data_IF_046618067359
#
_entry.id   IF_046618067359
#
_cell.length_a   1.000
_cell.length_b   1.000
_cell.length_c   1.000
_cell.angle_alpha   90.00
_cell.angle_beta   90.00
_cell.angle_gamma   90.00
#
_symmetry.space_group_name_H-M   'P 1'
#
loop_
_entity.id
_entity.type
_entity.pdbx_description
1 polymer ?
#
# COMPACT_ATOMS: atom_id res chain seq x y z
N UNK A 1 19.04 -4.04 27.28
CA UNK A 1 19.49 -5.36 26.42
C UNK A 1 20.58 -4.39 25.54
N UNK A 2 21.86 -4.73 25.77
CA UNK A 2 23.09 -3.96 25.48
C UNK A 2 23.50 -5.04 23.96
N UNK A 3 23.76 -4.15 22.76
CA UNK A 3 23.76 -4.82 21.29
C UNK A 3 25.63 -4.72 20.94
N UNK A 4 26.00 -5.67 21.07
CA UNK A 4 27.67 -5.91 20.93
C UNK A 4 27.74 -6.04 19.84
N UNK A 5 28.48 -4.97 18.66
CA UNK A 5 28.56 -4.79 17.74
C UNK A 5 29.95 -5.31 16.86
N UNK A 6 30.52 -6.62 16.88
CA UNK A 6 31.18 -6.94 16.37
C UNK A 6 31.62 -6.43 14.74
N UNK A 7 32.80 -5.62 14.72
CA UNK A 7 32.99 -4.94 13.39
C UNK A 7 33.35 -6.04 12.46
N UNK A 8 32.60 -6.63 11.50
CA UNK A 8 32.99 -7.62 10.52
C UNK A 8 33.32 -6.43 9.29
N UNK A 9 34.03 -6.48 8.53
CA UNK A 9 34.29 -5.11 6.95
C UNK A 9 33.13 -6.62 6.46
N UNK A 10 31.93 -5.89 6.43
CA UNK A 10 31.27 -6.69 5.21
C UNK A 10 30.34 -5.57 5.10
N UNK A 11 29.36 -4.78 3.92
CA UNK A 11 28.27 -4.36 3.92
C UNK A 11 27.13 -5.19 5.04
N UNK A 12 26.68 -4.57 5.97
CA UNK A 12 25.49 -5.07 6.90
C UNK A 12 24.15 -5.04 5.94
N UNK A 13 23.91 -5.94 5.51
CA UNK A 13 22.68 -6.08 4.85
C UNK A 13 21.96 -6.39 6.34
N UNK A 14 21.66 -5.55 7.12
CA UNK A 14 20.91 -4.94 8.08
C UNK A 14 19.70 -5.19 7.63
N UNK A 15 19.05 -6.63 7.80
CA UNK A 15 17.59 -6.73 7.19
C UNK A 15 16.79 -6.50 7.94
N UNK A 16 16.07 -5.06 7.70
CA UNK A 16 14.80 -4.24 8.03
C UNK A 16 14.22 -5.42 8.14
N UNK A 17 13.64 -6.22 9.11
CA UNK A 17 12.02 -6.73 9.28
C UNK A 17 11.25 -5.82 9.67
N UNK A 18 10.59 -5.74 9.17
CA UNK A 18 9.01 -4.74 9.07
C UNK A 18 8.25 -5.18 10.34
N UNK A 19 7.98 -4.84 11.44
CA UNK A 19 7.72 -5.31 12.68
C UNK A 19 5.84 -4.61 12.71
N UNK A 20 4.83 -5.48 13.20
CA UNK A 20 3.65 -4.85 13.65
C UNK A 20 3.66 -3.63 14.28
N UNK A 21 3.23 -2.79 13.71
CA UNK A 21 3.58 -1.55 13.95
C UNK A 21 2.98 -0.89 15.08
N UNK A 22 3.59 -0.04 16.02
CA UNK A 22 2.73 0.43 17.16
C UNK A 22 1.33 1.32 16.65
N UNK A 23 1.16 1.98 15.46
CA UNK A 23 0.31 2.50 15.11
C UNK A 23 -0.78 1.39 14.03
N UNK A 24 -0.90 0.39 13.94
CA UNK A 24 -1.54 -0.34 13.68
C UNK A 24 -0.72 -1.70 12.80
N UNK A 25 -1.83 -2.45 11.97
CA UNK A 25 -1.17 -3.20 11.28
C UNK A 25 -0.40 -3.21 10.28
N UNK A 26 1.07 -3.12 9.72
CA UNK A 26 2.11 -3.17 9.32
C UNK A 26 2.27 -3.80 8.12
N UNK A 27 2.83 -3.59 6.34
CA UNK A 27 2.87 -4.46 5.93
C UNK A 27 1.70 -5.02 5.10
N UNK A 28 0.58 -4.37 5.03
CA UNK A 28 -0.82 -4.61 4.72
C UNK A 28 -1.70 -3.58 4.78
N UNK A 29 -3.05 -3.85 3.12
CA UNK A 29 -3.55 -2.76 2.76
C UNK A 29 -4.38 -2.46 4.38
N UNK A 30 -4.86 -1.19 4.60
CA UNK A 30 -5.69 -0.64 5.34
C UNK A 30 -6.98 -0.46 4.55
N UNK A 31 -8.27 0.01 5.74
CA UNK A 31 -9.33 0.13 5.13
C UNK A 31 -9.19 2.00 4.62
N UNK A 32 -9.79 1.80 3.69
CA UNK A 32 -11.37 1.43 3.09
C UNK A 32 -10.96 0.26 2.35
N UNK A 33 -10.20 -0.01 1.89
CA UNK A 33 -9.54 -1.35 0.72
C UNK A 33 -9.40 -2.43 2.11
N UNK A 34 -10.57 -3.80 2.01
CA UNK A 34 -10.82 -4.78 2.88
C UNK A 34 -9.25 -5.69 2.34
N UNK A 35 -8.18 -5.93 2.61
CA UNK A 35 -7.06 -6.79 2.80
C UNK A 35 -7.82 -8.20 2.81
N UNK A 36 -8.76 -8.80 2.37
CA UNK A 36 -9.30 -9.68 1.85
C UNK A 36 -9.42 -9.88 0.38
N UNK A 37 -9.26 -8.92 -0.17
CA UNK A 37 -9.70 -8.69 -1.40
C UNK A 37 -10.91 -8.55 -1.43
N UNK A 38 -11.81 -8.17 -1.47
CA UNK A 38 -13.06 -8.40 -1.40
C UNK A 38 -14.08 -6.88 -2.08
N UNK A 39 -12.65 -5.71 -1.69
CA UNK A 39 -13.46 -4.56 -1.75
C UNK A 39 -14.22 -4.57 -3.48
N UNK A 40 -14.83 -4.04 -3.54
CA UNK A 40 -15.84 -3.29 -4.60
C UNK A 40 -16.38 -1.84 -4.83
N UNK A 41 -15.73 -1.27 -5.60
CA UNK A 41 -15.87 0.43 -6.10
C UNK A 41 -17.16 0.32 -7.16
N UNK A 42 -17.98 1.28 -6.95
CA UNK A 42 -18.59 1.50 -7.84
C UNK A 42 -17.63 2.86 -9.01
N UNK A 43 -17.99 2.45 -10.33
CA UNK A 43 -17.09 3.05 -11.30
C UNK A 43 -17.63 4.95 -11.76
N UNK A 44 -17.13 5.62 -10.48
CA UNK A 44 -17.17 6.50 -10.96
C UNK A 44 -16.42 7.38 -12.22
N UNK A 45 -16.04 7.90 -12.67
CA UNK A 45 -15.52 9.27 -13.80
C UNK A 45 -15.35 10.30 -12.88
N UNK A 46 -13.95 10.45 -12.54
CA UNK A 46 -12.84 11.83 -12.14
C UNK A 46 -13.23 11.37 -10.83
N UNK A 47 -13.65 10.06 -9.83
CA UNK A 47 -13.47 9.64 -8.44
C UNK A 47 -12.15 8.91 -7.94
N UNK A 48 -12.07 8.75 -7.03
CA UNK A 48 -10.66 8.10 -6.26
C UNK A 48 -10.58 7.06 -5.57
N UNK A 49 -9.87 5.90 -5.08
CA UNK A 49 -9.85 4.82 -4.25
C UNK A 49 -8.71 5.65 -3.72
N UNK A 50 -9.20 5.62 -2.07
CA UNK A 50 -8.01 5.62 -1.18
C UNK A 50 -7.38 4.72 -0.79
N UNK A 51 -5.87 4.25 -1.15
CA UNK A 51 -4.94 3.52 -0.67
C UNK A 51 -4.61 3.72 0.68
N UNK A 52 -4.42 3.03 1.72
CA UNK A 52 -4.02 3.10 2.98
C UNK A 52 -2.95 2.24 3.34
N UNK A 53 -1.79 2.74 3.94
CA UNK A 53 -0.61 1.39 4.41
C UNK A 53 -0.42 2.20 5.24
N UNK A 54 0.36 1.08 6.54
CA UNK A 54 1.45 1.61 7.15
C UNK A 54 2.51 0.63 6.86
N UNK A 55 4.07 1.15 7.19
CA UNK A 55 5.24 0.09 7.27
C UNK A 55 6.24 0.96 8.40
N UNK A 56 6.51 -0.05 9.42
CA UNK A 56 7.37 0.33 10.36
C UNK A 56 8.53 -0.69 10.63
N UNK A 57 9.54 0.14 10.91
CA UNK A 57 10.74 -0.12 11.46
C UNK A 57 10.87 -1.84 12.16
N UNK A 58 12.45 -2.20 12.54
CA UNK A 58 12.15 -2.92 13.45
C UNK A 58 12.25 -2.59 14.90
N UNK A 59 12.13 -1.57 15.03
CA UNK A 59 12.12 -0.87 16.53
C UNK A 59 10.51 -0.47 16.67
N UNK A 60 9.50 -0.65 15.47
CA UNK A 60 7.86 -0.86 15.33
C UNK A 60 7.68 0.49 15.30
N UNK A 61 8.74 1.35 15.38
CA UNK A 61 8.20 2.99 14.95
C UNK A 61 7.35 3.12 13.38
N UNK A 62 6.85 3.63 13.17
CA UNK A 62 6.25 4.06 11.33
C UNK A 62 7.67 4.66 11.08
N UNK A 63 7.80 4.48 9.47
CA UNK A 63 8.65 4.73 9.01
C UNK A 63 7.77 6.06 8.26
N UNK A 64 8.61 7.40 8.19
CA UNK A 64 7.82 8.17 7.59
C UNK A 64 8.49 8.89 6.24
N UNK A 65 9.79 8.25 6.45
CA UNK A 65 10.86 9.06 4.97
C UNK A 65 10.34 7.94 3.89
N UNK A 66 9.91 8.78 2.72
CA UNK A 66 10.13 7.99 1.27
C UNK A 66 10.82 7.11 0.95
N UNK A 67 12.15 7.46 1.39
CA UNK A 67 13.61 6.96 0.77
C UNK A 67 13.36 5.38 1.45
N UNK A 68 12.98 5.34 2.67
CA UNK A 68 13.16 4.03 3.41
C UNK A 68 11.86 3.32 3.43
N UNK A 69 10.56 3.65 2.96
CA UNK A 69 9.70 3.07 2.48
C UNK A 69 9.39 2.45 0.98
N UNK A 70 9.83 2.99 0.42
CA UNK A 70 9.92 2.14 -1.12
C UNK A 70 11.39 2.23 -1.65
N UNK A 71 10.68 1.19 -2.29
CA UNK A 71 12.16 0.95 -3.36
C UNK A 71 12.61 2.25 -4.27
N UNK A 72 13.65 2.40 -4.76
CA UNK A 72 14.04 3.43 -5.75
C UNK A 72 13.12 3.25 -6.76
N UNK A 73 12.40 2.39 -7.20
CA UNK A 73 11.08 2.23 -8.58
C UNK A 73 10.29 2.00 -7.78
N UNK A 74 9.89 2.20 -6.88
CA UNK A 74 8.93 1.92 -5.76
C UNK A 74 7.79 2.47 -5.12
N UNK A 75 7.49 3.67 -5.36
CA UNK A 75 7.14 5.23 -4.54
C UNK A 75 5.65 5.17 -5.72
N UNK A 76 5.67 4.08 -6.18
CA UNK A 76 4.53 4.45 -7.26
C UNK A 76 3.32 3.19 -7.18
N UNK A 77 1.73 3.34 -7.41
CA UNK A 77 1.37 2.08 -7.34
C UNK A 77 0.84 1.34 -8.85
N UNK A 78 1.48 0.34 -8.55
CA UNK A 78 1.67 -0.67 -10.28
C UNK A 78 0.29 -1.65 -9.90
N UNK A 79 -0.23 -1.31 -11.10
CA UNK A 79 -1.10 -2.59 -11.59
C UNK A 79 -0.73 -3.57 -11.72
N UNK A 80 -0.60 -4.79 -11.53
CA UNK A 80 -0.17 -5.97 -11.81
C UNK A 80 -1.23 -6.96 -12.57
N UNK A 81 -2.61 -6.75 -12.62
CA UNK A 81 -3.64 -7.31 -13.18
C UNK A 81 -4.79 -6.85 -13.70
N UNK A 82 -5.71 -7.70 -14.55
CA UNK A 82 -6.80 -6.93 -14.73
C UNK A 82 -7.51 -8.23 -15.34
N UNK A 83 -8.29 -8.36 -13.64
CA UNK A 83 -9.36 -10.35 -14.42
C UNK A 83 -10.83 -9.84 -14.68
N UNK A 84 -11.24 -10.16 -15.39
CA UNK A 84 -12.97 -9.78 -16.09
C UNK A 84 -13.61 -11.01 -15.15
N UNK A 85 -14.96 -10.09 -14.25
CA UNK A 85 -15.70 -10.61 -13.52
C UNK A 85 -14.90 -9.71 -12.38
N UNK A 86 -16.30 -8.98 -11.24
CA UNK A 86 -16.64 -8.71 -9.95
C UNK A 86 -17.55 -9.08 -9.64
N UNK A 87 -17.49 -9.34 -8.43
CA UNK A 87 -19.02 -9.39 -6.88
C UNK A 87 -19.74 -8.47 -7.42
N UNK A 88 -20.79 -8.73 -7.88
CA UNK A 88 -21.99 -7.35 -8.29
C UNK A 88 -22.45 -6.41 -7.51
N UNK A 89 -21.97 -6.78 -6.32
CA UNK A 89 -22.53 -5.94 -5.13
C UNK A 89 -21.42 -4.82 -4.40
N UNK A 90 -21.54 -3.48 -4.01
CA UNK A 90 -20.61 -2.63 -4.04
C UNK A 90 -20.85 -2.45 -2.60
N UNK A 91 -19.78 -2.38 -2.26
CA UNK A 91 -19.33 -2.40 -0.41
C UNK A 91 -18.35 -1.50 -0.12
N UNK A 92 -18.18 -0.47 -1.32
CA UNK A 92 -17.51 0.61 -0.88
C UNK A 92 -17.45 1.86 -1.35
N UNK A 93 -17.30 3.07 -1.06
CA UNK A 93 -17.94 4.22 -1.72
C UNK A 93 -16.40 4.79 -1.82
N UNK A 94 -16.21 5.31 -3.26
CA UNK A 94 -15.16 6.38 -3.91
C UNK A 94 -15.36 7.89 -3.47
N UNK A 95 -13.66 8.14 -3.77
CA UNK A 95 -13.98 9.60 -3.02
C UNK A 95 -13.89 10.90 -4.35
N UNK A 96 -14.39 11.57 -4.00
CA UNK A 96 -14.15 13.00 -5.06
C UNK A 96 -12.67 14.02 -4.94
N UNK A 97 -11.75 13.00 -4.50
CA UNK A 97 -11.01 13.65 -4.13
C UNK A 97 -9.49 13.78 -5.59
N UNK A 98 -8.77 15.15 -5.47
CA UNK A 98 -7.57 15.49 -6.28
C UNK A 98 -7.02 14.04 -6.44
N UNK A 99 -6.47 13.16 -7.76
CA UNK A 99 -5.64 12.22 -7.89
C UNK A 99 -4.44 12.41 -7.00
N UNK A 100 -3.50 12.04 -6.54
CA UNK A 100 -2.26 11.93 -5.89
C UNK A 100 -0.83 11.72 -7.03
N UNK A 101 -0.09 12.66 -6.95
CA UNK A 101 0.93 11.93 -7.88
C UNK A 101 1.92 11.28 -6.91
N UNK A 102 2.22 10.87 -6.34
CA UNK A 102 2.20 9.79 -4.91
C UNK A 102 1.59 9.74 -3.87
N UNK A 103 2.45 8.83 -3.37
CA UNK A 103 2.46 8.67 -1.53
C UNK A 103 2.52 9.87 -0.76
N UNK A 104 1.73 9.79 -0.07
CA UNK A 104 2.08 11.10 1.15
C UNK A 104 1.77 10.49 2.61
N UNK A 105 2.87 11.20 3.58
CA UNK A 105 2.35 10.50 4.92
C UNK A 105 1.51 11.49 5.27
N UNK A 106 0.68 10.88 6.51
CA UNK A 106 -0.78 12.31 6.85
C UNK A 106 -0.43 12.32 8.01
N UNK A 107 0.57 12.00 8.85
CA UNK A 107 0.77 11.61 10.15
C UNK A 107 0.91 10.78 11.26
N UNK A 108 -0.13 9.72 10.45
CA UNK A 108 -0.51 8.36 11.06
C UNK A 108 -0.49 7.12 10.28
N UNK A 109 -0.45 7.48 8.52
CA UNK A 109 -0.06 6.44 7.82
C UNK A 109 0.02 6.76 6.41
N UNK A 110 0.82 6.09 5.74
CA UNK A 110 0.63 6.37 4.22
C UNK A 110 -0.62 6.34 3.72
N UNK A 111 -0.92 7.11 2.38
CA UNK A 111 -2.33 7.30 2.14
C UNK A 111 -1.96 8.12 0.40
N UNK A 112 -2.99 7.22 -0.60
CA UNK A 112 -2.30 7.66 -1.83
C UNK A 112 -3.98 7.65 -2.71
N UNK A 113 -4.51 9.01 -3.40
CA UNK A 113 -5.99 8.56 -3.83
C UNK A 113 -5.69 8.54 -5.29
N UNK A 114 -5.43 6.72 -5.40
CA UNK A 114 -5.90 6.66 -6.93
C UNK A 114 -6.78 6.70 -7.80
N UNK A 115 -6.45 7.43 -8.90
CA UNK A 115 -7.71 7.68 -9.97
C UNK A 115 -8.09 6.48 -10.41
N UNK A 116 -9.44 6.50 -10.34
CA UNK A 116 -10.05 5.34 -11.23
C UNK A 116 -10.85 5.27 -12.55
N UNK A 117 -10.13 6.78 -13.37
CA UNK A 117 -10.46 6.79 -14.91
C UNK A 117 -9.91 5.71 -15.80
N UNK A 118 -9.32 4.80 -15.79
CA UNK A 118 -8.73 4.19 -16.40
C UNK A 118 -9.25 2.86 -16.08
N UNK A 119 -10.16 2.94 -15.15
CA UNK A 119 -10.72 1.52 -14.49
C UNK A 119 -12.27 1.46 -15.47
N UNK A 120 -11.75 -0.19 -15.26
CA UNK A 120 -13.36 -0.65 -16.54
C UNK A 120 -14.26 -1.47 -15.39
N UNK A 121 -15.54 -0.93 -15.47
CA UNK A 121 -16.81 -1.88 -14.71
C UNK A 121 -16.63 -3.29 -15.10
N UNK A 122 -17.02 -3.94 -13.63
CA UNK A 122 -16.95 -5.55 -14.47
C UNK A 122 -15.58 -6.24 -14.47
N UNK A 123 -14.51 -5.60 -13.47
CA UNK A 123 -13.05 -6.04 -13.55
C UNK A 123 -12.67 -5.72 -12.14
N UNK A 124 -11.65 -6.80 -11.74
CA UNK A 124 -11.21 -7.15 -10.26
C UNK A 124 -9.73 -6.92 -10.75
N UNK A 125 -9.24 -5.65 -10.11
CA UNK A 125 -7.67 -5.41 -10.35
C UNK A 125 -6.84 -6.00 -9.38
N UNK A 126 -5.46 -5.96 -9.59
CA UNK A 126 -4.81 -6.24 -8.88
C UNK A 126 -3.92 -5.27 -8.73
N UNK A 127 -3.03 -4.15 -7.72
CA UNK A 127 -2.40 -3.29 -7.51
C UNK A 127 -1.30 -4.00 -6.47
N UNK A 128 -0.13 -3.54 -6.72
CA UNK A 128 0.95 -3.68 -5.95
C UNK A 128 1.91 -2.24 -5.74
N UNK A 129 2.21 -2.40 -4.31
CA UNK A 129 2.85 -1.22 -3.84
C UNK A 129 4.79 -1.70 -3.39
N UNK A 130 5.23 -1.37 -3.76
CA UNK A 130 6.98 -1.84 -4.04
C UNK A 130 7.85 -1.32 -2.73
N UNK A 131 7.69 -2.34 -1.87
CA UNK A 131 8.35 -1.36 -0.57
C UNK A 131 10.31 -2.11 -0.54
N UNK A 132 10.71 -1.30 -0.19
CA UNK A 132 12.27 -1.13 0.02
C UNK A 132 13.09 -2.22 0.63
N UNK A 133 11.90 -3.36 1.67
CA UNK A 133 12.63 -3.50 2.58
C UNK A 133 11.23 -4.96 2.85
N UNK A 134 11.72 -6.10 3.79
CA UNK A 134 10.56 -7.14 3.64
C UNK A 134 9.26 -6.87 5.11
N UNK A 135 7.92 -7.16 4.17
CA UNK A 135 7.84 -7.40 3.08
C UNK A 135 7.94 -6.59 1.81
N UNK A 136 8.70 -7.06 0.89
CA UNK A 136 9.03 -6.10 -0.46
C UNK A 136 8.34 -5.76 -1.57
N UNK A 137 6.84 -5.91 -1.22
CA UNK A 137 5.21 -5.66 -1.42
C UNK A 137 4.36 -5.49 -0.18
N UNK A 138 3.24 -5.48 -1.05
CA UNK A 138 2.06 -4.43 -0.40
C UNK A 138 1.38 -5.09 -1.86
N UNK A 139 0.78 -6.22 -2.11
CA UNK A 139 -0.44 -6.79 -2.80
C UNK A 139 -1.93 -6.54 -2.47
N UNK A 140 -2.72 -5.71 -3.20
CA UNK A 140 -4.49 -5.85 -3.09
C UNK A 140 -5.11 -5.71 -4.09
N UNK A 141 -6.32 -6.46 -4.08
CA UNK A 141 -7.53 -6.22 -5.31
C UNK A 141 -8.16 -5.50 -4.89
N UNK A 142 -8.82 -4.70 -5.57
CA UNK A 142 -10.11 -3.73 -5.91
C UNK A 142 -11.15 -4.57 -7.20
N UNK A 143 -12.78 -4.72 -6.76
CA UNK A 143 -13.62 -4.88 -7.86
C UNK A 143 -14.01 -3.12 -8.06
N UNK A 144 -14.43 -3.35 -9.42
CA UNK A 144 -14.72 -2.20 -10.16
C UNK A 144 -16.36 -2.52 -10.70
N UNK A 145 -17.29 -2.33 -10.23
CA UNK A 145 -18.71 -2.09 -11.04
C UNK A 145 -19.70 -0.74 -11.40
#
# INVERSE_FOLDING_TARGET
MTGNYNNANGTVHDSIKYGACSVGAGGVILPPINSDGTSVYQRKGGSTIPVKFNVCGANGAPLTDPTLVFAPTGGALTMTGAMRGTITVVNETVTNDIPDAAFTWDGQQWHFNMATVNLSSGYTYTFKINLAYSPASITFMVGVK
#
